data_IF_421289963967
#
_entry.id   IF_421289963967
#
_cell.length_a   1.000
_cell.length_b   1.000
_cell.length_c   1.000
_cell.angle_alpha   90.00
_cell.angle_beta   90.00
_cell.angle_gamma   90.00
#
_symmetry.space_group_name_H-M   'P 1'
#
loop_
_entity.id
_entity.type
_entity.pdbx_description
1 polymer ?
#
# COMPACT_ATOMS: atom_id res chain seq x y z
N UNK A 1 23.74 -26.22 10.08
CA UNK A 1 21.96 -26.50 8.97
C UNK A 1 21.41 -26.25 10.14
N UNK A 2 20.43 -25.61 10.78
CA UNK A 2 19.15 -26.01 11.01
C UNK A 2 18.34 -26.97 10.72
N UNK A 3 18.32 -28.39 10.79
CA UNK A 3 17.87 -29.51 10.17
C UNK A 3 16.56 -29.58 11.34
N UNK A 4 16.01 -28.93 11.57
CA UNK A 4 14.07 -29.43 12.56
C UNK A 4 13.38 -30.23 11.67
N UNK A 5 13.08 -31.54 11.61
CA UNK A 5 12.04 -32.43 11.20
C UNK A 5 10.79 -31.62 11.09
N UNK A 6 10.04 -31.33 9.93
CA UNK A 6 8.56 -31.18 10.36
C UNK A 6 7.85 -32.30 11.38
N UNK A 7 8.23 -33.15 11.56
CA UNK A 7 7.82 -34.03 12.71
C UNK A 7 7.98 -33.99 13.86
N UNK A 8 9.05 -33.07 14.35
CA UNK A 8 9.42 -32.27 15.70
C UNK A 8 8.72 -31.24 15.96
N UNK A 9 7.82 -30.79 15.24
CA UNK A 9 6.83 -29.72 15.72
C UNK A 9 6.09 -29.70 16.60
N UNK A 10 5.36 -28.81 17.28
CA UNK A 10 3.95 -29.07 17.68
C UNK A 10 2.75 -28.93 16.90
N UNK A 11 1.54 -29.17 17.47
CA UNK A 11 0.65 -28.93 16.72
C UNK A 11 0.16 -26.95 16.55
N UNK A 12 0.75 -26.27 17.29
CA UNK A 12 0.96 -25.12 17.33
C UNK A 12 1.47 -24.06 16.30
N UNK A 13 3.62 -25.22 16.75
CA UNK A 13 4.33 -24.59 16.03
C UNK A 13 3.82 -24.84 14.31
N UNK A 14 3.41 -26.30 14.11
CA UNK A 14 2.77 -26.44 12.71
C UNK A 14 1.57 -25.28 12.35
N UNK A 15 0.96 -24.99 13.01
CA UNK A 15 -0.84 -23.76 12.79
C UNK A 15 0.14 -22.44 12.72
N UNK A 16 1.12 -21.97 12.66
CA UNK A 16 1.92 -20.78 13.26
C UNK A 16 2.39 -20.75 11.57
N UNK A 17 3.30 -21.87 11.44
CA UNK A 17 3.98 -22.11 9.91
C UNK A 17 2.93 -22.25 9.28
N UNK A 18 2.19 -22.62 9.11
CA UNK A 18 1.26 -22.50 7.63
C UNK A 18 0.17 -21.34 7.73
N UNK A 19 0.17 -20.56 8.60
CA UNK A 19 -0.79 -19.43 8.41
C UNK A 19 0.36 -18.04 7.64
N UNK A 20 1.22 -18.09 8.45
CA UNK A 20 2.57 -17.64 8.09
C UNK A 20 2.63 -17.60 6.82
N UNK A 21 3.39 -18.91 5.71
CA UNK A 21 3.39 -19.52 4.64
C UNK A 21 1.75 -18.69 3.62
N UNK A 22 0.87 -19.17 4.68
CA UNK A 22 -0.80 -18.45 3.66
C UNK A 22 -0.91 -16.86 3.51
N UNK A 23 -0.37 -16.58 4.79
CA UNK A 23 -0.27 -15.11 5.14
C UNK A 23 1.40 -14.16 3.47
N UNK A 24 2.20 -14.87 3.38
CA UNK A 24 2.98 -14.82 2.70
C UNK A 24 2.72 -14.81 1.27
N UNK A 25 2.11 -16.05 0.71
CA UNK A 25 1.73 -15.96 -0.49
C UNK A 25 0.65 -15.01 -0.96
N UNK A 26 -0.48 -14.94 0.42
CA UNK A 26 -1.60 -13.80 -0.31
C UNK A 26 -1.21 -12.64 -0.39
N UNK A 27 0.38 -12.10 0.38
CA UNK A 27 0.87 -10.76 -0.13
C UNK A 27 1.70 -10.88 -1.25
N UNK A 28 2.05 -11.96 -1.72
CA UNK A 28 2.62 -11.83 -2.65
C UNK A 28 1.51 -11.82 -4.08
N UNK A 29 0.59 -12.39 -3.99
CA UNK A 29 -0.57 -12.81 -5.04
C UNK A 29 -0.90 -11.32 -4.96
N UNK A 30 -1.87 -10.78 -3.71
CA UNK A 30 -2.23 -9.53 -3.34
C UNK A 30 -1.85 -7.85 -3.54
N UNK A 31 -0.47 -8.21 -4.41
CA UNK A 31 0.49 -6.88 -4.42
C UNK A 31 -0.30 -6.11 -4.86
N UNK A 32 0.56 -4.64 -4.87
CA UNK A 32 -0.20 -3.29 -5.29
C UNK A 32 -1.17 -3.52 -6.67
N UNK A 33 -2.06 -3.48 -6.84
CA UNK A 33 -3.18 -3.16 -7.54
C UNK A 33 -2.59 -2.61 -8.79
N UNK A 34 -2.37 -1.53 -8.60
CA UNK A 34 -2.10 -0.31 -9.45
C UNK A 34 -0.24 -0.48 -10.25
N UNK A 35 0.32 -1.53 -9.24
CA UNK A 35 1.57 -1.86 -9.63
C UNK A 35 1.42 -2.07 -11.65
N UNK A 36 2.45 -1.31 -12.02
CA UNK A 36 2.86 -1.44 -13.47
C UNK A 36 1.23 -0.74 -14.38
N UNK A 37 0.53 0.18 -13.92
CA UNK A 37 -0.88 0.87 -14.17
C UNK A 37 0.02 2.01 -14.96
N UNK A 38 -0.42 2.63 -15.92
CA UNK A 38 -0.59 3.92 -16.25
C UNK A 38 -1.63 5.18 -16.15
N UNK A 39 -0.91 6.14 -15.88
CA UNK A 39 -2.35 7.28 -15.52
C UNK A 39 -2.96 7.64 -16.80
N UNK A 40 -3.89 7.47 -16.79
CA UNK A 40 -5.14 8.18 -17.80
C UNK A 40 -5.03 9.15 -18.29
N UNK A 41 -5.01 9.63 -19.35
CA UNK A 41 -4.24 11.35 -19.63
C UNK A 41 -5.10 12.06 -18.90
N UNK A 42 -6.25 12.15 -18.14
CA UNK A 42 -7.45 12.96 -17.95
C UNK A 42 -6.66 13.47 -16.59
N UNK A 43 -5.66 12.15 -15.71
CA UNK A 43 -5.51 12.12 -14.56
C UNK A 43 -4.39 12.70 -14.49
N UNK A 44 -3.56 12.64 -15.32
CA UNK A 44 -2.13 12.70 -15.74
C UNK A 44 -2.16 14.82 -16.37
N UNK A 45 -2.65 15.22 -17.08
CA UNK A 45 -3.13 16.57 -17.58
C UNK A 45 -3.54 17.35 -16.01
N UNK A 46 -4.37 16.62 -15.18
CA UNK A 46 -4.61 17.67 -14.24
C UNK A 46 -3.57 17.51 -13.27
N UNK A 47 -2.75 16.72 -12.63
CA UNK A 47 -1.60 16.53 -12.31
C UNK A 47 -0.83 17.48 -12.72
N UNK A 48 -0.05 17.32 -13.79
CA UNK A 48 0.30 18.77 -14.48
C UNK A 48 -0.02 19.80 -13.94
N UNK A 49 -1.13 20.29 -14.45
CA UNK A 49 -1.42 21.43 -13.68
C UNK A 49 -1.22 22.07 -12.72
N UNK A 50 -1.64 21.24 -11.81
CA UNK A 50 -1.67 21.25 -10.19
C UNK A 50 -0.14 21.56 -9.83
N UNK A 51 0.41 20.46 -10.01
CA UNK A 51 2.17 21.13 -10.18
C UNK A 51 2.26 22.13 -10.94
N UNK A 52 2.06 22.93 -12.13
CA UNK A 52 2.45 24.02 -12.37
C UNK A 52 1.78 25.29 -11.39
N UNK A 53 0.75 24.90 -11.25
CA UNK A 53 0.11 26.28 -10.00
C UNK A 53 1.08 26.64 -9.11
N UNK A 54 1.18 25.10 -8.70
CA UNK A 54 2.52 25.39 -7.10
C UNK A 54 3.58 26.14 -7.38
N UNK A 55 4.23 25.68 -8.33
CA UNK A 55 5.33 26.37 -9.28
C UNK A 55 5.31 27.76 -9.29
N UNK A 56 3.70 28.10 -9.80
CA UNK A 56 3.33 29.67 -10.34
C UNK A 56 3.12 30.37 -9.10
N UNK A 57 3.44 29.87 -7.41
CA UNK A 57 3.32 30.25 -6.24
C UNK A 57 1.38 30.43 -5.92
N UNK A 58 0.94 29.28 -6.31
CA UNK A 58 -0.73 28.62 -5.81
C UNK A 58 -0.48 28.55 -4.16
N UNK A 59 -1.42 28.45 -3.73
CA UNK A 59 -1.00 28.14 -1.86
C UNK A 59 -1.45 26.65 -2.07
N UNK A 60 -0.75 25.83 -0.90
CA UNK A 60 -0.60 24.65 -1.18
C UNK A 60 -1.21 24.21 0.45
N UNK A 61 -2.09 23.36 0.51
CA UNK A 61 -2.73 22.97 2.08
C UNK A 61 -2.52 21.41 2.99
N UNK A 62 -2.22 20.89 3.75
CA UNK A 62 -1.86 20.19 4.85
C UNK A 62 -2.82 19.19 4.11
N UNK A 63 -2.24 17.90 4.38
CA UNK A 63 -3.57 16.97 4.36
C UNK A 63 -4.77 17.07 5.39
N UNK A 64 -4.04 17.36 6.42
CA UNK A 64 -4.56 17.72 7.83
C UNK A 64 -5.95 18.64 7.38
N UNK A 65 -5.77 20.00 6.93
CA UNK A 65 -6.38 20.91 6.47
C UNK A 65 -7.54 20.62 5.69
N UNK A 66 -6.98 19.59 4.63
CA UNK A 66 -8.33 19.44 3.45
C UNK A 66 -9.08 18.75 4.40
N UNK A 67 -8.65 17.55 5.43
CA UNK A 67 -9.36 16.85 5.97
C UNK A 67 -10.02 16.96 6.58
N UNK A 68 -10.09 18.28 7.66
CA UNK A 68 -10.99 19.04 8.61
C UNK A 68 -11.64 19.76 7.69
N UNK A 69 -11.42 20.10 6.73
CA UNK A 69 -11.99 21.32 5.78
C UNK A 69 -13.30 20.35 5.01
N UNK A 70 -13.21 18.94 4.45
CA UNK A 70 -14.19 18.27 4.08
C UNK A 70 -14.87 17.17 5.34
N UNK A 71 -14.85 17.35 6.46
CA UNK A 71 -15.25 16.45 7.39
C UNK A 71 -15.01 15.01 7.37
N UNK A 72 -13.03 15.13 6.48
CA UNK A 72 -13.06 13.30 6.96
C UNK A 72 -12.19 13.18 8.13
N UNK A 73 -12.39 11.60 8.29
CA UNK A 73 -11.44 11.31 9.52
C UNK A 73 -10.50 10.62 8.91
N UNK A 74 -9.29 11.15 9.17
CA UNK A 74 -8.23 10.59 8.70
C UNK A 74 -7.49 9.97 9.76
#
# INVERSE_FOLDING_TARGET
>A
MLTNKVSDMTVDELRGLIRETVRQTLSEILADPDDGLELQDGIENTLRHSIKAIRDGAPTYTAGDVAEKLGLNW
#
